data_IF_266832577561
#
_entry.id   IF_266832577561
#
_cell.length_a   1.000
_cell.length_b   1.000
_cell.length_c   1.000
_cell.angle_alpha   90.00
_cell.angle_beta   90.00
_cell.angle_gamma   90.00
#
_symmetry.space_group_name_H-M   'P 1'
#
loop_
_entity.id
_entity.type
_entity.pdbx_description
1 polymer ?
#
# COMPACT_ATOMS: atom_id res chain seq x y z
N UNK A 1 -48.12 80.72 134.47
CA UNK A 1 -47.95 79.66 133.60
C UNK A 1 -49.05 78.75 132.85
N UNK A 2 -50.03 78.74 132.84
CA UNK A 2 -50.97 77.99 132.20
C UNK A 2 -51.70 78.30 131.02
N UNK A 3 -51.56 79.87 131.12
CA UNK A 3 -52.08 79.74 129.53
C UNK A 3 -51.01 79.83 128.43
N UNK A 4 -49.62 79.97 128.77
CA UNK A 4 -48.64 79.84 128.14
C UNK A 4 -48.43 78.24 127.35
N UNK A 5 -49.06 77.02 127.94
CA UNK A 5 -49.55 75.87 127.97
C UNK A 5 -50.21 75.48 127.41
N UNK A 6 -52.08 76.07 126.99
CA UNK A 6 -52.97 76.41 126.34
C UNK A 6 -51.82 76.76 124.76
N UNK A 7 -51.21 77.66 124.47
CA UNK A 7 -51.29 78.12 123.26
C UNK A 7 -50.24 77.31 122.68
N UNK A 8 -49.64 76.38 123.50
CA UNK A 8 -48.58 75.66 123.06
C UNK A 8 -48.91 74.48 122.50
N UNK A 9 -50.25 73.61 123.70
CA UNK A 9 -51.09 72.40 123.11
C UNK A 9 -51.90 72.68 121.93
N UNK A 10 -52.50 74.15 121.81
CA UNK A 10 -53.07 74.22 120.41
C UNK A 10 -52.43 74.38 119.62
N UNK A 11 -51.01 74.87 119.34
CA UNK A 11 -50.07 75.31 118.37
C UNK A 11 -49.78 73.67 117.98
N UNK A 12 -50.00 72.70 118.69
CA UNK A 12 -48.94 71.33 118.86
C UNK A 12 -50.16 70.79 117.58
N UNK A 13 -51.36 71.14 118.73
CA UNK A 13 -52.68 70.14 117.72
C UNK A 13 -53.09 70.59 116.16
N UNK A 14 -52.85 71.89 116.07
CA UNK A 14 -52.94 72.28 114.77
C UNK A 14 -51.80 72.28 113.81
N UNK A 15 -50.49 71.96 114.03
CA UNK A 15 -49.47 71.39 112.98
C UNK A 15 -49.68 70.45 113.48
N UNK A 16 -49.94 69.34 114.17
CA UNK A 16 -50.50 67.67 113.74
C UNK A 16 -51.34 67.17 112.84
N UNK A 17 -52.55 68.38 113.51
CA UNK A 17 -53.73 67.89 111.98
C UNK A 17 -52.85 68.71 110.70
N UNK A 18 -52.54 69.71 110.52
CA UNK A 18 -51.89 70.00 109.26
C UNK A 18 -50.68 69.22 108.57
N UNK A 19 -50.00 68.26 109.55
CA UNK A 19 -49.02 67.22 109.03
C UNK A 19 -49.60 65.95 108.74
N UNK A 20 -51.15 65.78 109.15
CA UNK A 20 -51.92 64.72 109.07
C UNK A 20 -52.84 64.89 107.41
N UNK A 21 -52.92 65.96 107.51
CA UNK A 21 -54.06 66.65 106.05
C UNK A 21 -52.78 66.62 104.90
N UNK A 22 -51.60 67.20 105.10
CA UNK A 22 -50.57 67.15 103.72
C UNK A 22 -49.48 65.88 103.42
N UNK A 23 -49.24 65.66 105.10
CA UNK A 23 -48.67 64.20 104.66
C UNK A 23 -48.57 63.53 103.65
N UNK A 24 -50.14 62.53 103.78
CA UNK A 24 -50.34 61.82 102.61
C UNK A 24 -50.02 62.53 101.48
N UNK A 25 -50.29 63.73 100.57
CA UNK A 25 -50.03 64.41 99.74
C UNK A 25 -48.96 64.48 98.98
N UNK A 26 -47.91 65.53 99.83
CA UNK A 26 -46.59 64.99 99.79
C UNK A 26 -46.14 63.52 99.50
N UNK A 27 -46.14 62.65 100.51
CA UNK A 27 -45.95 60.86 100.54
C UNK A 27 -45.92 60.66 99.08
N UNK A 28 -47.75 60.93 98.47
CA UNK A 28 -47.90 60.49 96.72
C UNK A 28 -47.29 61.41 95.99
N UNK A 29 -46.68 62.53 95.99
CA UNK A 29 -46.46 63.13 95.27
C UNK A 29 -44.83 62.78 95.04
N UNK A 30 -43.87 62.84 96.26
CA UNK A 30 -43.04 62.02 96.26
C UNK A 30 -42.45 60.90 95.43
N UNK A 31 -43.48 59.75 95.56
CA UNK A 31 -43.57 58.50 95.31
C UNK A 31 -43.30 58.67 93.58
N UNK A 32 -44.48 59.90 93.33
CA UNK A 32 -44.92 59.74 91.50
C UNK A 32 -43.16 60.07 90.79
N UNK A 33 -42.76 60.97 91.66
CA UNK A 33 -41.20 61.32 91.23
C UNK A 33 -40.18 60.65 91.05
N UNK A 34 -39.99 59.64 92.39
CA UNK A 34 -39.12 58.71 92.22
C UNK A 34 -39.71 57.60 91.36
N UNK A 35 -40.72 57.18 90.98
CA UNK A 35 -41.71 56.15 90.41
C UNK A 35 -41.12 56.61 88.65
N UNK A 36 -41.22 58.03 88.38
CA UNK A 36 -41.20 58.59 87.47
C UNK A 36 -39.65 58.41 86.93
N UNK A 37 -39.07 58.77 88.22
CA UNK A 37 -37.15 58.48 87.81
C UNK A 37 -36.67 57.60 87.44
N UNK A 38 -36.94 56.65 88.57
CA UNK A 38 -36.74 55.33 88.33
C UNK A 38 -36.98 54.63 86.96
N UNK A 39 -38.19 54.41 86.47
CA UNK A 39 -38.88 54.47 85.31
C UNK A 39 -37.84 54.51 84.47
N UNK A 40 -37.53 56.13 84.09
CA UNK A 40 -36.43 56.90 83.25
C UNK A 40 -35.23 56.18 83.30
N UNK A 41 -34.74 56.18 84.53
CA UNK A 41 -33.52 55.32 84.63
C UNK A 41 -32.82 54.36 85.25
N UNK A 42 -34.12 53.02 85.10
CA UNK A 42 -33.52 51.73 85.19
C UNK A 42 -34.42 51.02 83.86
N UNK A 43 -33.10 50.95 82.93
CA UNK A 43 -33.61 50.49 81.97
C UNK A 43 -33.71 48.84 81.71
N UNK A 44 -34.83 48.23 80.55
CA UNK A 44 -35.54 46.77 80.36
C UNK A 44 -36.73 46.82 82.00
N UNK A 45 -37.44 46.93 80.84
CA UNK A 45 -39.26 45.86 81.82
C UNK A 45 -38.30 44.60 81.85
N UNK A 46 -38.92 43.65 82.27
CA UNK A 46 -38.93 41.96 82.21
C UNK A 46 -39.05 42.03 81.31
N UNK A 47 -40.00 42.03 80.26
CA UNK A 47 -39.99 41.65 78.93
C UNK A 47 -39.20 42.05 78.07
N UNK A 48 -38.15 42.87 78.82
CA UNK A 48 -37.12 43.27 77.11
C UNK A 48 -35.77 42.68 78.03
N UNK A 49 -35.70 42.10 79.13
CA UNK A 49 -34.84 41.46 79.45
C UNK A 49 -34.88 39.99 79.06
N UNK A 50 -35.88 39.13 79.08
CA UNK A 50 -37.03 38.10 78.55
C UNK A 50 -36.59 38.04 76.74
N UNK A 51 -36.79 38.98 76.14
CA UNK A 51 -36.94 39.42 75.17
C UNK A 51 -35.31 39.56 74.19
N UNK A 52 -34.43 40.03 75.27
CA UNK A 52 -33.05 39.91 74.81
C UNK A 52 -32.06 38.53 75.13
N UNK A 53 -32.49 38.13 75.90
CA UNK A 53 -32.53 36.46 76.32
C UNK A 53 -32.41 35.65 75.29
N UNK A 54 -33.93 35.49 74.62
CA UNK A 54 -34.28 34.83 73.73
C UNK A 54 -33.99 35.16 72.23
N UNK A 55 -33.46 35.98 72.18
CA UNK A 55 -32.37 37.02 70.94
C UNK A 55 -31.45 36.10 71.05
N UNK A 56 -30.59 36.66 71.80
CA UNK A 56 -29.58 35.46 72.54
C UNK A 56 -29.17 34.34 72.18
N UNK A 57 -30.31 33.87 72.37
CA UNK A 57 -30.56 31.98 72.20
C UNK A 57 -30.65 31.79 70.70
N UNK A 58 -31.49 32.89 70.28
CA UNK A 58 -31.59 32.37 68.91
C UNK A 58 -30.14 32.79 67.65
N UNK A 59 -29.60 33.67 68.36
CA UNK A 59 -28.27 34.08 67.74
C UNK A 59 -27.19 32.95 68.25
N UNK A 60 -27.15 32.32 68.78
CA UNK A 60 -26.24 31.31 68.71
C UNK A 60 -26.94 29.67 68.44
N UNK A 61 -28.05 29.74 68.33
CA UNK A 61 -28.92 28.82 67.62
C UNK A 61 -28.41 29.24 66.10
N UNK A 62 -28.57 30.25 65.11
CA UNK A 62 -28.27 30.49 63.97
C UNK A 62 -26.87 30.09 63.84
N UNK A 63 -25.88 30.70 64.87
CA UNK A 63 -24.11 31.07 64.44
C UNK A 63 -23.83 28.98 64.49
N UNK A 64 -24.40 28.63 65.35
CA UNK A 64 -24.22 27.13 65.59
C UNK A 64 -24.83 26.14 64.48
N UNK A 65 -25.85 26.47 63.78
CA UNK A 65 -26.19 25.87 62.21
C UNK A 65 -25.56 26.08 61.55
N UNK A 66 -25.30 27.56 61.36
CA UNK A 66 -24.72 27.90 60.21
C UNK A 66 -22.92 27.78 60.25
N UNK A 67 -22.06 26.97 61.78
CA UNK A 67 -21.14 26.34 61.67
C UNK A 67 -21.35 24.68 61.26
N UNK A 68 -22.48 24.16 61.77
CA UNK A 68 -22.37 22.63 61.45
C UNK A 68 -23.15 22.84 59.87
N UNK A 69 -23.69 23.32 59.33
CA UNK A 69 -23.73 23.41 58.16
C UNK A 69 -23.10 23.93 56.75
N UNK A 70 -21.77 24.76 57.50
CA UNK A 70 -20.52 24.67 57.06
C UNK A 70 -19.40 23.62 57.00
N UNK A 71 -19.78 22.53 58.46
CA UNK A 71 -18.95 21.79 58.60
C UNK A 71 -19.58 20.59 57.69
N UNK A 72 -20.25 20.30 57.70
CA UNK A 72 -21.52 19.57 56.67
C UNK A 72 -21.07 19.76 55.14
N UNK A 73 -20.83 20.79 54.78
CA UNK A 73 -20.63 21.26 53.23
C UNK A 73 -19.09 20.89 52.74
N UNK A 74 -18.18 21.59 53.79
CA UNK A 74 -16.85 20.83 53.52
C UNK A 74 -16.60 19.75 53.60
N UNK A 75 -17.05 18.65 54.96
CA UNK A 75 -17.52 17.26 54.68
C UNK A 75 -17.48 16.54 53.09
N UNK A 76 -18.85 17.00 52.69
CA UNK A 76 -19.21 16.85 51.58
C UNK A 76 -18.32 16.98 50.50
N UNK A 77 -17.67 18.25 50.18
CA UNK A 77 -16.69 18.38 49.28
C UNK A 77 -15.44 17.23 49.99
N UNK A 78 -15.08 16.79 50.69
CA UNK A 78 -14.05 16.06 51.13
C UNK A 78 -14.18 14.33 50.25
N UNK A 79 -15.85 14.36 50.80
CA UNK A 79 -15.97 13.02 50.64
C UNK A 79 -16.27 13.37 48.56
N UNK A 80 -16.45 14.10 47.91
CA UNK A 80 -16.69 14.17 46.34
C UNK A 80 -15.28 13.97 46.02
N UNK A 81 -14.37 14.68 46.53
CA UNK A 81 -12.89 14.94 46.18
C UNK A 81 -12.52 13.69 46.32
N UNK A 82 -12.75 13.07 47.11
CA UNK A 82 -11.99 11.65 47.71
C UNK A 82 -12.33 10.62 46.57
N UNK A 83 -13.75 10.60 46.43
CA UNK A 83 -14.37 9.63 45.12
C UNK A 83 -13.78 10.10 43.92
N UNK A 84 -13.31 11.49 43.43
CA UNK A 84 -13.02 11.58 42.09
C UNK A 84 -11.42 11.17 42.51
N UNK A 85 -10.84 11.42 43.37
CA UNK A 85 -9.21 10.83 43.26
C UNK A 85 -9.29 9.71 43.56
N UNK A 86 -10.23 8.70 43.56
CA UNK A 86 -10.25 7.19 43.66
C UNK A 86 -10.70 6.75 41.66
N UNK A 87 -11.15 7.31 41.81
CA UNK A 87 -11.58 7.16 40.32
C UNK A 87 -11.08 7.86 39.17
N UNK A 88 -10.19 8.95 39.63
CA UNK A 88 -8.94 9.00 38.58
C UNK A 88 -7.59 8.07 38.86
N UNK A 89 -7.80 7.50 40.01
CA UNK A 89 -7.03 6.40 40.12
C UNK A 89 -6.91 4.96 39.64
N UNK A 90 -8.52 5.01 39.43
CA UNK A 90 -8.75 3.95 38.67
C UNK A 90 -8.96 3.84 37.29
N UNK A 91 -8.85 4.98 36.52
CA UNK A 91 -8.90 5.58 35.47
C UNK A 91 -6.90 4.92 34.97
N UNK A 92 -6.36 5.99 35.60
CA UNK A 92 -4.85 6.38 35.56
C UNK A 92 -4.36 4.36 35.44
N UNK A 93 -5.26 3.53 36.66
CA UNK A 93 -4.21 2.50 36.70
C UNK A 93 -5.03 1.31 35.11
N UNK A 94 -6.13 1.30 34.75
CA UNK A 94 -6.15 1.00 33.40
C UNK A 94 -5.53 1.08 32.26
N UNK A 95 -5.55 2.64 32.21
CA UNK A 95 -4.98 3.59 31.13
C UNK A 95 -3.06 3.16 31.35
N UNK A 96 -2.54 2.82 32.58
CA UNK A 96 -1.35 1.99 32.46
C UNK A 96 -0.86 0.70 32.01
N UNK A 97 -1.84 0.05 32.42
CA UNK A 97 -2.16 -1.31 32.06
C UNK A 97 -2.53 -1.30 30.44
N UNK A 98 -3.11 -0.91 29.55
CA UNK A 98 -3.57 -0.52 28.34
C UNK A 98 -2.21 -0.20 27.70
N UNK A 99 -1.16 0.91 28.23
CA UNK A 99 -0.19 1.45 27.91
C UNK A 99 1.03 0.26 27.44
N UNK A 100 0.87 -0.55 28.76
CA UNK A 100 1.91 -1.22 28.89
C UNK A 100 1.67 -2.59 28.18
N UNK A 101 0.44 -3.45 27.46
CA UNK A 101 0.19 -3.98 26.72
C UNK A 101 0.71 -3.52 25.27
N UNK A 102 0.30 -2.25 24.81
CA UNK A 102 0.55 -1.74 24.25
C UNK A 102 2.20 -1.44 23.64
N UNK A 103 2.72 -1.33 24.53
CA UNK A 103 4.28 -1.38 24.72
C UNK A 103 4.60 -2.77 24.41
N UNK A 104 4.09 -3.93 24.58
CA UNK A 104 4.63 -4.76 24.65
C UNK A 104 4.57 -5.93 23.18
N UNK A 105 3.16 -5.00 22.85
CA UNK A 105 2.62 -5.68 21.28
C UNK A 105 3.49 -4.71 20.35
N UNK A 106 4.26 -3.40 20.46
CA UNK A 106 4.63 -2.54 19.30
C UNK A 106 6.67 -3.43 20.16
N UNK A 107 6.44 -3.83 20.64
CA UNK A 107 8.35 -4.30 21.05
C UNK A 107 8.03 -5.96 19.86
N UNK A 108 6.65 -6.83 20.34
CA UNK A 108 6.73 -7.61 19.28
C UNK A 108 6.73 -7.82 17.50
N UNK A 109 6.32 -6.64 17.48
CA UNK A 109 5.87 -6.28 15.90
C UNK A 109 7.17 -6.06 15.38
N UNK A 110 8.43 -5.09 16.47
CA UNK A 110 9.37 -4.29 16.55
C UNK A 110 10.52 -5.50 16.22
N UNK A 111 10.30 -6.72 16.60
CA UNK A 111 11.01 -7.88 16.95
C UNK A 111 10.96 -8.44 15.45
N UNK A 112 9.27 -8.65 15.19
CA UNK A 112 9.17 -10.08 13.66
C UNK A 112 9.49 -8.91 12.37
N UNK A 113 9.75 -7.73 12.47
CA UNK A 113 9.85 -6.36 11.45
C UNK A 113 11.66 -6.95 11.53
N UNK A 114 12.07 -6.76 12.71
CA UNK A 114 13.41 -7.40 12.58
C UNK A 114 14.25 -8.44 11.98
N UNK A 115 13.32 -9.38 12.57
CA UNK A 115 13.31 -11.13 11.87
C UNK A 115 13.13 -11.11 10.47
N UNK A 116 12.11 -10.50 9.81
CA UNK A 116 11.94 -10.45 8.76
C UNK A 116 12.98 -9.61 7.62
N UNK A 117 13.38 -8.13 7.93
CA UNK A 117 14.14 -7.56 7.44
C UNK A 117 15.35 -8.38 7.52
N UNK A 118 15.67 -9.37 8.17
CA UNK A 118 16.85 -9.97 8.21
C UNK A 118 16.84 -11.30 7.27
N UNK A 119 15.71 -11.89 7.34
CA UNK A 119 15.08 -13.19 6.13
C UNK A 119 15.55 -12.08 4.65
N UNK A 120 14.52 -10.76 4.45
CA UNK A 120 14.88 -10.56 3.39
C UNK A 120 16.06 -10.26 2.99
N UNK A 121 17.20 -10.11 3.21
CA UNK A 121 18.92 -9.91 3.02
C UNK A 121 19.34 -11.21 2.84
N UNK A 122 18.72 -12.38 3.96
CA UNK A 122 19.17 -13.56 3.26
C UNK A 122 18.81 -13.92 2.30
N UNK A 123 17.32 -13.93 1.44
CA UNK A 123 16.74 -14.06 0.42
C UNK A 123 17.67 -13.33 -0.91
N UNK A 124 17.55 -12.10 -0.26
CA UNK A 124 18.40 -11.31 -1.87
C UNK A 124 20.22 -12.11 -1.28
N UNK A 125 21.20 -12.28 -0.96
CA UNK A 125 22.01 -12.79 -1.07
C UNK A 125 21.53 -14.66 -1.83
N UNK A 126 20.67 -15.39 -1.23
CA UNK A 126 20.42 -16.45 -2.10
C UNK A 126 19.99 -16.33 -3.81
N UNK A 127 19.24 -15.16 -4.10
CA UNK A 127 18.98 -14.93 -5.31
C UNK A 127 19.66 -14.05 -5.86
N UNK A 128 21.03 -13.44 -5.32
CA UNK A 128 22.22 -12.84 -5.76
C UNK A 128 23.59 -14.33 -6.56
N UNK A 129 23.15 -14.87 -5.00
CA UNK A 129 23.99 -15.99 -5.44
C UNK A 129 23.81 -17.24 -6.95
N UNK A 130 22.34 -17.84 -6.70
CA UNK A 130 21.65 -18.22 -7.45
C UNK A 130 21.83 -17.54 -8.98
N UNK A 131 21.64 -16.36 -8.94
CA UNK A 131 21.82 -15.43 -10.26
C UNK A 131 23.41 -15.38 -10.98
N UNK A 132 24.51 -15.69 -9.79
CA UNK A 132 26.13 -15.42 -10.14
C UNK A 132 25.80 -16.75 -10.84
N UNK A 133 25.03 -18.12 -9.83
CA UNK A 133 25.64 -19.44 -10.76
C UNK A 133 25.09 -19.55 -11.91
N UNK A 134 23.40 -19.11 -12.34
CA UNK A 134 23.07 -19.21 -13.84
C UNK A 134 23.74 -18.35 -14.44
N UNK A 135 24.21 -17.26 -14.36
CA UNK A 135 25.06 -16.30 -15.48
C UNK A 135 26.99 -17.24 -15.48
N UNK A 136 27.19 -17.57 -15.13
CA UNK A 136 27.76 -18.72 -15.12
C UNK A 136 27.87 -20.57 -15.85
N UNK A 137 27.19 -20.64 -15.87
CA UNK A 137 26.43 -21.96 -16.38
C UNK A 137 26.12 -21.76 -18.00
N UNK A 138 24.93 -20.17 -17.98
CA UNK A 138 25.01 -19.61 -19.14
C UNK A 138 26.65 -19.80 -19.98
N UNK A 139 27.67 -18.56 -19.05
CA UNK A 139 28.62 -18.57 -19.99
C UNK A 139 29.41 -19.71 -20.42
N UNK A 140 29.49 -21.00 -19.91
CA UNK A 140 29.94 -22.50 -19.91
C UNK A 140 29.14 -23.52 -21.16
N UNK A 141 27.83 -23.18 -20.97
CA UNK A 141 26.75 -23.68 -22.31
C UNK A 141 27.17 -22.86 -23.38
N UNK A 142 27.92 -21.38 -23.11
CA UNK A 142 28.09 -20.24 -24.70
C UNK A 142 29.15 -21.00 -24.64
N UNK A 143 30.43 -21.48 -24.56
CA UNK A 143 31.56 -21.75 -24.39
C UNK A 143 31.88 -23.33 -25.19
N UNK A 144 30.76 -24.11 -24.49
CA UNK A 144 30.81 -25.58 -25.08
C UNK A 144 29.60 -25.59 -26.37
N UNK A 145 28.56 -24.70 -26.61
CA UNK A 145 28.35 -24.55 -27.97
C UNK A 145 29.26 -24.45 -29.10
N UNK A 146 30.83 -23.13 -28.64
CA UNK A 146 31.27 -22.70 -30.15
C UNK A 146 32.56 -23.90 -29.66
N UNK A 147 32.93 -24.75 -28.75
CA UNK A 147 33.62 -26.08 -29.13
C UNK A 147 32.75 -26.86 -29.94
N UNK A 148 31.43 -27.71 -30.01
CA UNK A 148 30.33 -28.00 -30.95
C UNK A 148 30.65 -27.63 -32.32
N UNK A 149 30.85 -26.10 -32.20
CA UNK A 149 30.52 -25.67 -33.72
C UNK A 149 31.93 -25.87 -34.26
N UNK A 150 32.86 -25.81 -33.16
CA UNK A 150 34.35 -26.09 -34.36
C UNK A 150 35.08 -27.18 -34.50
N UNK A 151 34.50 -28.34 -33.07
CA UNK A 151 34.24 -29.92 -33.52
C UNK A 151 33.43 -30.08 -34.79
N UNK A 152 32.48 -29.69 -34.88
CA UNK A 152 31.64 -30.07 -36.10
C UNK A 152 31.96 -29.63 -37.38
N UNK A 153 32.51 -28.25 -37.57
CA UNK A 153 33.31 -27.55 -38.53
C UNK A 153 34.65 -28.52 -38.92
N UNK A 154 35.30 -29.09 -38.09
CA UNK A 154 36.60 -29.96 -38.14
C UNK A 154 36.18 -31.48 -38.54
N UNK A 155 35.11 -32.01 -38.37
CA UNK A 155 34.33 -33.22 -38.82
C UNK A 155 33.70 -33.05 -40.10
N UNK A 156 33.11 -31.85 -40.64
CA UNK A 156 32.72 -31.46 -42.11
C UNK A 156 34.14 -31.14 -42.78
N UNK A 157 35.29 -30.42 -42.55
CA UNK A 157 36.16 -30.45 -43.36
C UNK A 157 37.17 -31.91 -43.30
N UNK A 158 37.26 -32.72 -42.06
CA UNK A 158 37.75 -33.88 -42.49
C UNK A 158 36.95 -34.97 -43.55
N UNK A 159 35.41 -34.88 -43.31
CA UNK A 159 34.92 -35.82 -44.19
C UNK A 159 34.43 -35.23 -45.58
N UNK A 160 34.95 -33.59 -45.58
CA UNK A 160 35.30 -33.21 -46.88
C UNK A 160 37.10 -33.48 -47.85
N UNK A 161 37.58 -33.84 -47.23
CA UNK A 161 39.15 -34.37 -47.02
C UNK A 161 38.75 -35.72 -47.58
N UNK A 162 38.11 -36.91 -46.86
CA UNK A 162 37.67 -38.32 -46.84
C UNK A 162 36.98 -38.01 -48.18
N UNK A 163 35.84 -37.44 -49.03
CA UNK A 163 35.13 -36.76 -49.50
C UNK A 163 35.76 -36.97 -51.16
N UNK A 164 37.02 -36.07 -50.80
CA UNK A 164 38.03 -35.73 -51.76
C UNK A 164 39.13 -36.38 -52.27
N UNK A 165 39.68 -37.56 -50.72
CA UNK A 165 40.47 -38.35 -51.28
C UNK A 165 39.90 -39.92 -51.86
N UNK A 166 38.37 -40.01 -51.74
CA UNK A 166 37.60 -41.19 -52.31
C UNK A 166 37.26 -41.06 -53.50
N UNK A 167 37.16 -39.62 -53.70
CA UNK A 167 36.77 -39.12 -55.90
C UNK A 167 37.98 -39.07 -56.62
N UNK A 168 39.24 -38.60 -55.57
CA UNK A 168 40.56 -38.63 -56.53
C UNK A 168 41.02 -40.52 -56.74
N UNK A 169 40.83 -41.39 -55.76
CA UNK A 169 40.82 -42.31 -56.26
C UNK A 169 40.37 -43.09 -56.77
N UNK A 170 39.03 -42.84 -56.81
CA UNK A 170 37.80 -42.88 -58.52
C UNK A 170 38.36 -42.50 -59.73
N UNK A 171 38.37 -41.62 -59.52
CA UNK A 171 39.19 -40.73 -60.77
C UNK A 171 40.51 -41.94 -60.86
N UNK A 172 41.40 -41.67 -60.08
CA UNK A 172 42.61 -42.48 -60.85
C UNK A 172 41.93 -44.09 -60.90
N UNK A 173 41.25 -44.50 -60.52
CA UNK A 173 41.01 -45.83 -60.65
C UNK A 173 40.81 -45.81 -62.56
N UNK A 174 39.27 -44.84 -62.93
CA UNK A 174 39.44 -44.91 -63.90
C UNK A 174 40.26 -43.84 -65.53
N UNK A 175 41.20 -43.29 -64.79
CA UNK A 175 42.61 -43.33 -65.29
C UNK A 175 43.20 -44.52 -65.93
N UNK A 176 43.28 -45.45 -64.99
CA UNK A 176 43.85 -46.58 -65.06
C UNK A 176 43.28 -47.67 -65.61
N UNK A 177 41.90 -47.15 -65.97
CA UNK A 177 40.96 -48.03 -66.76
C UNK A 177 40.92 -48.07 -68.40
N UNK A 178 40.87 -46.04 -68.55
CA UNK A 178 41.29 -45.67 -69.88
C UNK A 178 42.97 -45.70 -70.44
N UNK A 179 43.67 -45.94 -69.30
CA UNK A 179 44.94 -45.96 -69.75
C UNK A 179 45.13 -47.77 -70.50
N UNK A 180 44.47 -48.40 -69.73
CA UNK A 180 44.36 -49.98 -70.16
C UNK A 180 43.52 -49.91 -71.28
N UNK A 181 42.58 -49.32 -71.30
CA UNK A 181 41.97 -49.00 -72.87
C UNK A 181 42.61 -48.37 -73.77
N UNK A 182 43.61 -47.58 -73.73
CA UNK A 182 44.43 -47.22 -74.38
C UNK A 182 45.17 -48.04 -75.12
N UNK A 183 46.10 -48.84 -73.98
CA UNK A 183 46.75 -49.64 -74.33
C UNK A 183 46.38 -50.84 -74.83
N UNK A 184 44.94 -50.98 -74.81
CA UNK A 184 44.17 -52.37 -75.93
C UNK A 184 43.92 -52.11 -77.32
N UNK A 185 43.94 -50.56 -77.31
CA UNK A 185 43.66 -49.85 -78.90
C UNK A 185 44.91 -49.74 -79.66
N UNK A 186 45.92 -49.59 -78.56
CA UNK A 186 47.22 -49.50 -79.43
C UNK A 186 47.91 -50.97 -79.56
N UNK A 187 47.18 -52.42 -78.96
CA UNK A 187 47.32 -53.32 -79.40
C UNK A 187 46.98 -53.78 -80.31
N UNK A 188 45.38 -53.81 -80.57
CA UNK A 188 44.86 -53.79 -82.01
C UNK A 188 45.42 -52.86 -83.02
N UNK A 189 45.66 -51.97 -82.85
CA UNK A 189 46.51 -50.89 -83.94
C UNK A 189 47.73 -51.57 -84.32
N UNK A 190 48.53 -51.95 -83.77
CA UNK A 190 49.46 -52.56 -84.05
C UNK A 190 49.81 -53.77 -84.75
N UNK A 191 48.18 -54.47 -84.09
CA UNK A 191 47.79 -56.08 -84.96
C UNK A 191 47.07 -55.64 -86.30
N UNK A 192 46.38 -55.05 -86.29
CA UNK A 192 45.66 -54.08 -87.62
C UNK A 192 46.87 -53.87 -88.50
N UNK A 193 47.61 -52.74 -87.80
CA UNK A 193 48.72 -52.44 -89.08
C UNK A 193 49.59 -53.55 -89.38
N UNK A 194 49.85 -54.67 -88.51
CA UNK A 194 50.56 -55.73 -89.05
C UNK A 194 49.69 -57.14 -89.81
N UNK A 195 48.23 -56.53 -89.93
CA UNK A 195 47.28 -57.09 -90.54
C UNK A 195 47.05 -56.32 -92.54
N UNK A 196 47.26 -55.01 -92.00
CA UNK A 196 47.16 -54.20 -93.28
C UNK A 196 48.22 -54.72 -94.22
N UNK A 197 50.00 -54.80 -93.71
CA UNK A 197 50.96 -55.30 -94.17
C UNK A 197 50.95 -56.50 -94.64
N UNK A 198 50.48 -57.32 -93.68
CA UNK A 198 49.95 -58.56 -94.71
C UNK A 198 48.91 -58.73 -95.45
N UNK A 199 48.46 -57.92 -95.95
CA UNK A 199 46.82 -57.96 -96.55
C UNK A 199 47.55 -57.27 -97.58
N UNK A 200 48.40 -56.33 -97.92
CA UNK A 200 49.39 -55.58 -98.68
C UNK A 200 50.58 -56.37 -99.40
N UNK A 201 51.07 -57.30 -98.61
CA UNK A 201 51.54 -58.53 -99.33
C UNK A 201 51.12 -59.37 -100.25
N UNK A 202 49.58 -59.75 -99.26
CA UNK A 202 48.92 -60.80 -100.17
C UNK A 202 48.53 -59.54 -101.63
N UNK A 203 48.04 -58.37 -101.66
CA UNK A 203 47.89 -57.56 -102.16
C UNK A 203 48.65 -57.54 -103.45
N UNK A 204 50.12 -57.17 -103.03
CA UNK A 204 51.45 -57.47 -104.12
C UNK A 204 51.54 -58.44 -104.60
N UNK A 205 51.55 -59.46 -103.78
CA UNK A 205 51.40 -60.95 -104.71
C UNK A 205 49.63 -61.09 -105.26
N UNK A 206 48.60 -60.71 -104.71
CA UNK A 206 47.20 -60.56 -105.71
C UNK A 206 47.92 -59.57 -106.82
N UNK A 207 48.22 -58.70 -107.11
CA UNK A 207 48.79 -57.94 -107.68
C UNK A 207 49.63 -58.19 -108.89
N UNK A 208 50.59 -58.95 -108.34
CA UNK A 208 51.49 -60.10 -109.82
C UNK A 208 50.61 -61.40 -110.47
N UNK A 209 49.51 -61.90 -109.15
CA UNK A 209 49.28 -63.01 -109.74
C UNK A 209 47.67 -61.93 -110.66
N UNK A 210 46.96 -60.60 -110.68
CA UNK A 210 46.52 -59.94 -110.97
C UNK A 210 47.26 -59.57 -112.39
N UNK A 211 48.35 -59.16 -112.50
CA UNK A 211 49.29 -59.16 -113.97
C UNK A 211 49.36 -60.21 -114.61
N UNK A 212 49.54 -61.08 -113.75
CA UNK A 212 49.47 -62.83 -115.01
C UNK A 212 48.02 -63.42 -115.01
N UNK A 213 46.79 -62.41 -114.94
CA UNK A 213 45.51 -63.25 -115.09
C UNK A 213 44.63 -62.12 -115.90
N UNK A 214 45.25 -61.09 -116.47
CA UNK A 214 44.53 -59.87 -117.03
C UNK A 214 44.82 -60.48 -117.98
N UNK A 215 45.00 -61.33 -118.59
CA UNK A 215 45.04 -61.76 -120.10
C UNK A 215 43.17 -63.05 -120.43
N UNK A 216 42.76 -62.48 -119.65
CA UNK A 216 41.25 -63.42 -119.13
C UNK A 216 40.14 -62.54 -118.63
N UNK A 217 39.76 -61.67 -119.33
CA UNK A 217 38.18 -61.24 -118.90
C UNK A 217 36.86 -61.77 -118.31
N UNK A 218 35.71 -61.95 -118.04
CA UNK A 218 35.31 -60.80 -117.33
C UNK A 218 34.03 -60.71 -116.17
N UNK A 219 33.26 -60.37 -115.16
CA UNK A 219 32.28 -59.58 -114.75
C UNK A 219 31.70 -60.74 -113.67
N UNK A 220 30.55 -60.33 -112.95
CA UNK A 220 29.85 -59.24 -112.88
C UNK A 220 28.94 -59.39 -111.26
N UNK A 221 28.68 -58.46 -110.47
CA UNK A 221 26.92 -58.75 -110.07
C UNK A 221 26.93 -59.08 -108.27
N UNK A 222 25.92 -59.04 -107.71
CA UNK A 222 25.38 -58.06 -106.71
C UNK A 222 24.48 -58.17 -105.78
N UNK A 223 24.56 -57.71 -104.22
CA UNK A 223 23.52 -56.64 -103.47
C UNK A 223 23.07 -58.43 -102.41
N UNK A 224 22.08 -58.27 -101.16
CA UNK A 224 21.83 -57.60 -100.84
C UNK A 224 21.43 -57.26 -99.05
N UNK A 225 20.61 -56.62 -98.40
CA UNK A 225 20.92 -56.65 -96.78
C UNK A 225 19.15 -56.82 -96.44
N UNK A 226 19.20 -57.51 -94.85
CA UNK A 226 18.48 -57.61 -93.84
C UNK A 226 19.06 -57.75 -92.69
N UNK A 227 18.78 -56.62 -91.82
CA UNK A 227 19.14 -55.98 -90.00
C UNK A 227 18.13 -55.21 -89.66
N UNK A 228 16.97 -55.15 -90.23
CA UNK A 228 16.15 -54.28 -89.64
C UNK A 228 15.12 -54.40 -88.26
N UNK A 229 15.08 -55.64 -88.06
CA UNK A 229 14.25 -56.40 -87.36
C UNK A 229 14.98 -56.57 -85.47
N UNK A 230 16.04 -56.95 -85.61
CA UNK A 230 16.79 -57.38 -84.49
C UNK A 230 17.18 -55.58 -83.72
N UNK A 231 16.55 -54.45 -84.44
CA UNK A 231 16.56 -53.16 -83.13
C UNK A 231 15.32 -52.85 -82.86
N UNK A 232 14.28 -53.24 -83.05
CA UNK A 232 12.97 -53.53 -82.71
C UNK A 232 13.15 -53.83 -80.82
N UNK A 233 13.47 -55.18 -81.30
CA UNK A 233 13.37 -56.03 -80.00
C UNK A 233 14.06 -55.46 -78.79
N UNK A 234 14.92 -54.94 -79.02
CA UNK A 234 16.08 -53.99 -78.07
C UNK A 234 15.30 -52.50 -77.58
N UNK A 235 14.63 -51.84 -78.41
CA UNK A 235 13.95 -50.78 -78.02
C UNK A 235 12.35 -51.38 -76.88
N UNK A 236 11.86 -52.83 -77.26
CA UNK A 236 11.03 -53.29 -75.88
C UNK A 236 11.90 -53.30 -75.09
N UNK A 237 12.41 -54.27 -74.94
CA UNK A 237 12.89 -54.87 -73.61
C UNK A 237 13.40 -53.11 -72.64
N UNK A 238 14.16 -52.08 -73.34
CA UNK A 238 14.56 -51.00 -72.31
C UNK A 238 13.35 -49.96 -72.02
N UNK A 239 11.87 -50.14 -72.53
CA UNK A 239 10.74 -49.53 -72.10
C UNK A 239 10.42 -50.68 -70.85
N UNK A 240 10.44 -52.22 -70.72
CA UNK A 240 9.89 -52.75 -69.70
C UNK A 240 10.84 -52.45 -68.45
N UNK A 241 12.32 -52.44 -68.71
CA UNK A 241 12.94 -51.74 -67.67
C UNK A 241 12.95 -50.64 -66.76
N UNK A 242 12.54 -49.35 -67.58
CA UNK A 242 11.93 -48.07 -67.25
C UNK A 242 10.95 -48.20 -66.45
N UNK A 243 9.76 -49.21 -67.01
CA UNK A 243 8.29 -49.33 -65.93
C UNK A 243 8.82 -49.65 -65.12
N UNK A 244 9.61 -50.63 -64.72
CA UNK A 244 10.28 -51.33 -63.40
C UNK A 244 10.75 -50.44 -62.23
N UNK A 245 11.31 -49.10 -62.95
CA UNK A 245 12.17 -48.60 -62.16
C UNK A 245 11.07 -47.70 -61.50
N UNK A 246 9.94 -47.10 -62.24
CA UNK A 246 8.97 -46.04 -62.18
C UNK A 246 8.43 -46.51 -61.18
N UNK A 247 7.27 -47.50 -60.86
CA UNK A 247 7.11 -48.54 -59.81
C UNK A 247 8.16 -48.46 -58.76
N UNK A 248 9.10 -48.58 -58.14
CA UNK A 248 9.97 -48.91 -57.10
C UNK A 248 10.00 -47.52 -56.62
N UNK A 249 10.42 -46.49 -57.72
CA UNK A 249 10.61 -44.95 -57.38
C UNK A 249 9.10 -44.38 -56.56
N UNK A 250 8.05 -44.65 -57.26
CA UNK A 250 7.12 -44.39 -56.66
C UNK A 250 6.28 -45.03 -55.14
N UNK A 251 7.10 -46.59 -55.04
CA UNK A 251 7.29 -47.00 -53.80
C UNK A 251 7.74 -46.15 -52.85
N UNK A 252 8.86 -45.68 -52.81
CA UNK A 252 9.81 -45.32 -52.21
C UNK A 252 9.19 -43.72 -51.74
N UNK A 253 8.69 -42.72 -52.81
CA UNK A 253 8.13 -41.83 -52.37
C UNK A 253 7.08 -41.85 -51.37
N UNK A 254 6.00 -43.12 -51.63
CA UNK A 254 4.91 -43.34 -50.94
C UNK A 254 5.14 -43.35 -49.09
N UNK A 255 6.58 -43.97 -49.09
CA UNK A 255 7.20 -44.96 -47.56
C UNK A 255 7.67 -43.77 -46.82
N UNK A 256 8.41 -42.78 -48.00
CA UNK A 256 8.87 -41.14 -47.65
C UNK A 256 7.84 -40.61 -46.69
N UNK A 257 6.02 -40.39 -47.69
CA UNK A 257 5.72 -39.79 -47.62
C UNK A 257 4.83 -39.85 -45.60
N UNK A 258 4.77 -41.08 -45.98
CA UNK A 258 4.32 -41.94 -44.55
C UNK A 258 5.16 -41.66 -43.25
N UNK A 259 6.61 -41.75 -43.69
CA UNK A 259 7.24 -41.62 -42.55
C UNK A 259 7.12 -39.76 -42.01
N UNK A 260 7.54 -38.47 -43.18
CA UNK A 260 7.09 -37.07 -42.92
C UNK A 260 5.62 -37.12 -41.76
N UNK A 261 4.31 -37.98 -42.14
CA UNK A 261 3.31 -37.82 -41.61
C UNK A 261 3.82 -38.03 -39.99
N UNK A 262 4.48 -39.39 -40.04
CA UNK A 262 4.73 -39.95 -38.48
C UNK A 262 5.15 -39.31 -37.61
N UNK A 263 6.65 -38.69 -38.99
CA UNK A 263 7.17 -37.28 -37.79
C UNK A 263 6.51 -36.26 -37.27
N UNK A 264 5.24 -35.91 -38.13
CA UNK A 264 4.88 -34.45 -38.07
C UNK A 264 3.71 -34.77 -36.99
N UNK A 265 3.07 -35.75 -36.75
CA UNK A 265 2.20 -36.11 -35.76
C UNK A 265 2.69 -36.25 -34.43
N UNK A 266 4.15 -36.31 -34.00
CA UNK A 266 4.90 -36.75 -32.87
C UNK A 266 5.01 -35.12 -32.00
N UNK A 267 4.87 -34.55 -33.30
CA UNK A 267 6.25 -32.94 -32.88
C UNK A 267 4.48 -32.38 -32.60
N UNK A 268 3.10 -32.39 -33.24
CA UNK A 268 1.90 -31.24 -33.28
C UNK A 268 1.20 -31.51 -32.06
N UNK A 269 1.43 -32.93 -31.43
CA UNK A 269 0.71 -33.56 -30.05
C UNK A 269 1.30 -32.47 -28.71
N UNK A 270 2.83 -32.15 -29.19
CA UNK A 270 3.44 -31.72 -27.84
C UNK A 270 3.36 -30.29 -27.60
N UNK A 271 3.25 -29.81 -28.85
CA UNK A 271 2.59 -28.54 -29.28
C UNK A 271 1.95 -28.00 -29.00
N UNK A 272 0.83 -28.32 -29.33
CA UNK A 272 -0.73 -28.43 -28.85
C UNK A 272 -0.66 -28.03 -27.27
N UNK A 273 -0.73 -29.57 -26.78
CA UNK A 273 -0.51 -29.65 -25.26
C UNK A 273 -0.26 -28.36 -24.09
N UNK A 274 1.55 -27.66 -25.05
CA UNK A 274 2.05 -26.87 -24.28
C UNK A 274 1.74 -25.32 -24.42
N UNK A 275 0.67 -25.60 -25.85
CA UNK A 275 0.17 -23.95 -26.07
C UNK A 275 -1.30 -24.12 -25.00
N UNK A 276 -2.17 -25.26 -24.81
CA UNK A 276 -2.56 -25.59 -24.08
C UNK A 276 -2.32 -25.01 -22.54
N UNK A 277 -1.66 -25.46 -22.00
CA UNK A 277 -1.05 -25.37 -20.84
C UNK A 277 -1.14 -23.67 -20.56
N UNK A 278 -0.38 -23.00 -21.48
CA UNK A 278 0.43 -21.95 -21.67
C UNK A 278 -1.25 -20.81 -21.67
N UNK A 279 -2.22 -21.32 -22.45
CA UNK A 279 -3.18 -20.37 -22.44
C UNK A 279 -4.09 -20.70 -21.14
N UNK A 280 -3.96 -21.57 -20.87
CA UNK A 280 -4.58 -22.02 -19.22
C UNK A 280 -3.87 -21.01 -17.90
N UNK A 281 -2.58 -21.29 -18.31
CA UNK A 281 -1.43 -20.20 -17.05
C UNK A 281 -1.90 -18.65 -17.49
N UNK A 282 -2.26 -18.15 -18.95
CA UNK A 282 -2.47 -16.55 -19.05
C UNK A 282 -3.52 -16.64 -18.38
N UNK A 283 -4.87 -17.45 -18.85
CA UNK A 283 -6.25 -17.38 -18.70
C UNK A 283 -5.72 -17.50 -16.71
N UNK A 284 -5.55 -17.88 -16.04
CA UNK A 284 -5.23 -17.57 -14.50
C UNK A 284 -4.58 -16.47 -14.03
N UNK A 285 -3.47 -15.88 -14.46
CA UNK A 285 -3.16 -14.74 -14.42
C UNK A 285 -3.36 -13.68 -14.54
N UNK A 286 -4.84 -13.62 -15.69
CA UNK A 286 -5.36 -12.88 -16.00
C UNK A 286 -6.80 -12.68 -14.81
N UNK A 287 -6.99 -13.80 -14.36
CA UNK A 287 -7.97 -13.90 -13.25
C UNK A 287 -7.09 -13.56 -12.02
N UNK A 288 -6.09 -13.69 -11.91
CA UNK A 288 -5.35 -13.11 -10.49
C UNK A 288 -5.07 -11.81 -10.83
N UNK A 289 -4.88 -11.08 -12.20
CA UNK A 289 -4.65 -9.42 -12.05
C UNK A 289 -6.01 -8.96 -11.59
N UNK A 290 -7.20 -9.62 -12.50
CA UNK A 290 -8.48 -8.58 -12.16
C UNK A 290 -8.61 -8.50 -10.52
N UNK A 291 -8.09 -9.81 -10.30
CA UNK A 291 -9.09 -10.21 -8.73
C UNK A 291 -7.76 -9.03 -7.39
N UNK A 292 -6.45 -9.22 -7.98
CA UNK A 292 -5.76 -7.99 -7.45
C UNK A 292 -6.04 -6.54 -7.63
N UNK A 293 -6.36 -6.09 -8.88
CA UNK A 293 -7.21 -4.71 -9.33
C UNK A 293 -8.18 -4.78 -8.57
N UNK A 294 -9.28 -5.56 -8.07
CA UNK A 294 -10.40 -5.41 -6.96
C UNK A 294 -10.01 -5.20 -5.92
N UNK A 295 -8.77 -6.11 -5.28
CA UNK A 295 -8.92 -5.92 -4.02
C UNK A 295 -8.06 -4.16 -3.83
N UNK A 296 -6.99 -4.25 -4.76
CA UNK A 296 -6.60 -2.50 -5.30
C UNK A 296 -7.61 -1.39 -5.15
N UNK A 297 -8.55 -1.35 -5.67
CA UNK A 297 -9.65 -0.41 -5.36
C UNK A 297 -10.72 -0.58 -4.45
N UNK A 298 -10.52 -1.61 -3.79
CA UNK A 298 -11.24 -1.61 -2.23
C UNK A 298 -10.27 -0.76 -0.75
N UNK A 299 -8.89 -1.26 -1.49
CA UNK A 299 -8.14 -1.17 -0.66
C UNK A 299 -7.53 1.03 -0.87
N UNK A 300 -7.69 1.13 -1.75
CA UNK A 300 -7.75 2.43 -2.02
C UNK A 300 -9.23 3.42 -1.54
N UNK A 301 -10.43 2.90 -2.00
CA UNK A 301 -11.73 3.53 -1.61
C UNK A 301 -11.43 3.44 0.17
N UNK A 302 -11.21 2.07 0.82
CA UNK A 302 -10.87 2.08 2.55
C UNK A 302 -10.16 3.48 2.70
N UNK A 303 -9.21 3.88 2.16
CA UNK A 303 -8.04 3.88 2.20
C UNK A 303 -8.72 5.98 2.20
N UNK A 304 -9.46 6.38 1.21
CA UNK A 304 -9.72 8.03 0.77
C UNK A 304 -10.97 7.90 2.07
N UNK A 305 -11.86 6.70 2.57
CA UNK A 305 -13.00 7.08 3.56
C UNK A 305 -11.90 7.66 4.99
N UNK A 306 -11.17 6.52 5.34
CA UNK A 306 -10.49 6.85 6.50
C UNK A 306 -9.76 8.25 6.69
N UNK A 307 -9.41 8.89 5.41
CA UNK A 307 -8.71 9.83 5.00
C UNK A 307 -9.81 10.99 5.00
N UNK A 308 -10.70 11.10 4.41
CA UNK A 308 -11.73 11.81 4.70
C UNK A 308 -12.49 12.01 6.08
N UNK A 309 -12.34 11.06 6.56
CA UNK A 309 -12.65 10.78 8.45
C UNK A 309 -11.87 11.90 9.11
N UNK A 310 -10.14 11.51 8.66
CA UNK A 310 -9.63 12.23 9.61
C UNK A 310 -9.53 13.42 9.01
N UNK A 311 -9.52 14.02 8.01
CA UNK A 311 -9.91 15.34 7.04
C UNK A 311 -10.36 15.97 8.28
N UNK A 312 -12.04 15.91 8.12
CA UNK A 312 -13.15 16.07 8.61
C UNK A 312 -13.12 16.14 10.43
N UNK A 313 -12.47 15.61 10.72
CA UNK A 313 -12.21 15.48 12.51
C UNK A 313 -11.48 16.40 12.65
N UNK A 314 -9.94 16.50 11.77
CA UNK A 314 -8.68 17.65 11.60
C UNK A 314 -9.79 18.98 11.75
N UNK A 315 -10.32 19.24 10.31
CA UNK A 315 -10.98 20.38 10.40
C UNK A 315 -12.48 20.57 11.80
N UNK A 316 -13.02 19.92 12.41
CA UNK A 316 -13.65 19.82 13.73
C UNK A 316 -12.83 20.20 14.59
N UNK A 317 -11.26 19.92 14.50
CA UNK A 317 -10.59 19.83 15.44
C UNK A 317 -10.29 21.28 15.88
N UNK A 318 -9.76 21.78 14.50
CA UNK A 318 -9.20 23.14 13.98
C UNK A 318 -9.98 24.15 14.34
N UNK A 319 -11.35 23.64 14.24
CA UNK A 319 -12.90 24.82 14.08
C UNK A 319 -12.93 25.14 15.70
N UNK A 320 -12.69 23.70 16.66
CA UNK A 320 -12.61 23.94 17.80
C UNK A 320 -12.17 24.80 18.26
N UNK A 321 -10.81 24.79 18.44
CA UNK A 321 -9.43 25.21 19.04
C UNK A 321 -9.06 26.90 18.22
N UNK A 322 -9.99 27.09 17.73
CA UNK A 322 -10.62 28.26 16.88
C UNK A 322 -11.38 29.29 17.84
N UNK A 323 -12.44 28.59 17.76
CA UNK A 323 -13.48 29.14 18.83
C UNK A 323 -13.03 29.02 19.99
N UNK A 324 -12.49 27.97 20.91
CA UNK A 324 -11.93 28.39 22.07
C UNK A 324 -10.86 29.63 22.21
N UNK A 325 -10.36 29.51 21.53
CA UNK A 325 -9.09 31.11 21.04
C UNK A 325 -9.86 31.86 21.24
N UNK A 326 -10.46 32.43 20.38
CA UNK A 326 -11.33 33.36 20.17
C UNK A 326 -12.66 34.27 21.57
N UNK A 327 -12.55 32.88 22.47
CA UNK A 327 -13.56 32.86 23.60
C UNK A 327 -12.28 33.48 25.14
N UNK A 328 -11.43 32.87 24.39
CA UNK A 328 -10.45 33.29 25.67
C UNK A 328 -9.56 34.75 25.13
N UNK A 329 -9.47 34.76 24.11
CA UNK A 329 -8.94 36.30 23.31
C UNK A 329 -10.22 37.42 23.91
N UNK A 330 -11.36 36.91 23.86
CA UNK A 330 -12.42 37.98 24.34
C UNK A 330 -12.74 38.12 25.80
N UNK A 331 -12.36 37.21 26.26
CA UNK A 331 -12.51 37.30 27.80
C UNK A 331 -11.08 38.41 28.23
N UNK A 332 -10.11 37.74 27.83
CA UNK A 332 -8.73 38.44 28.45
C UNK A 332 -8.67 39.92 27.97
N UNK A 333 -9.75 40.14 26.39
CA UNK A 333 -9.86 41.76 26.18
C UNK A 333 -10.80 42.22 26.81
N UNK A 334 -12.01 41.67 27.88
CA UNK A 334 -13.06 41.99 28.62
C UNK A 334 -12.52 42.51 29.79
N UNK A 335 -11.32 41.49 30.51
CA UNK A 335 -10.34 41.74 31.55
C UNK A 335 -9.56 43.26 31.60
N UNK A 336 -8.76 43.25 30.32
CA UNK A 336 -7.87 44.27 30.01
C UNK A 336 -8.86 45.87 30.02
N UNK A 337 -9.62 45.70 29.99
CA UNK A 337 -10.96 47.15 29.83
C UNK A 337 -10.46 47.89 28.28
N UNK A 338 -11.02 49.60 28.24
CA UNK A 338 -10.73 49.95 26.84
C UNK A 338 -9.23 50.69 26.79
N UNK A 339 -8.76 50.24 25.64
CA UNK A 339 -7.01 50.33 25.70
C UNK A 339 -6.19 49.58 25.61
N UNK A 340 -6.65 48.04 25.61
CA UNK A 340 -6.07 46.87 25.38
C UNK A 340 -5.22 46.64 24.26
N UNK A 341 -4.16 46.00 24.36
CA UNK A 341 -3.10 45.36 22.54
C UNK A 341 -3.87 45.18 22.42
N UNK A 342 -5.08 44.05 22.25
CA UNK A 342 -5.77 42.93 21.69
C UNK A 342 -6.86 43.81 20.46
N UNK A 343 -7.80 44.70 21.19
CA UNK A 343 -8.03 46.21 20.65
C UNK A 343 -7.36 46.86 19.20
N UNK A 344 -6.49 46.87 19.98
CA UNK A 344 -5.81 48.02 18.50
C UNK A 344 -5.41 46.56 17.17
N UNK A 345 -4.90 45.48 17.84
CA UNK A 345 -4.32 43.98 16.94
C UNK A 345 -5.96 44.03 15.95
N UNK A 346 -7.01 44.21 16.59
CA UNK A 346 -7.83 43.64 16.23
C UNK A 346 -8.85 44.69 14.99
N UNK A 347 -8.42 46.00 15.47
CA UNK A 347 -9.00 47.35 14.50
C UNK A 347 -8.52 47.30 13.42
N UNK A 348 -6.55 46.50 13.75
CA UNK A 348 -5.58 47.30 12.42
C UNK A 348 -5.47 46.20 11.47
N UNK A 349 -6.00 44.89 11.58
CA UNK A 349 -5.56 43.74 10.96
C UNK A 349 -6.68 43.01 9.80
N UNK A 350 -6.66 43.23 8.28
CA UNK A 350 -6.22 42.44 7.35
C UNK A 350 -8.35 42.37 6.87
N UNK A 351 -8.31 41.98 5.51
CA UNK A 351 -9.36 41.86 4.77
C UNK A 351 -10.61 41.19 5.79
N UNK A 352 -12.00 41.04 5.74
CA UNK A 352 -13.38 39.92 5.92
C UNK A 352 -13.04 38.88 4.89
N UNK A 353 -12.55 37.80 5.68
CA UNK A 353 -12.61 36.32 5.04
C UNK A 353 -13.09 35.65 6.28
N UNK A 354 -14.59 35.26 6.50
CA UNK A 354 -15.70 34.72 7.31
C UNK A 354 -15.37 34.04 8.47
N UNK A 355 -14.11 33.27 7.98
CA UNK A 355 -13.73 32.11 8.84
C UNK A 355 -12.66 32.48 9.92
N UNK A 356 -11.96 34.34 10.05
CA UNK A 356 -11.11 34.47 10.49
C UNK A 356 -11.29 34.32 11.84
N UNK A 357 -10.00 34.13 12.97
CA UNK A 357 -10.41 34.01 14.48
C UNK A 357 -10.84 35.63 14.84
N UNK A 358 -10.45 36.73 14.09
CA UNK A 358 -10.84 38.53 14.28
C UNK A 358 -12.32 38.69 14.41
N UNK A 359 -12.72 37.77 13.60
CA UNK A 359 -14.53 37.75 12.91
C UNK A 359 -15.10 37.18 13.86
N UNK A 360 -14.76 35.95 14.59
CA UNK A 360 -15.14 35.56 15.73
C UNK A 360 -15.04 36.22 17.08
N UNK A 361 -13.84 36.46 17.17
CA UNK A 361 -13.94 37.71 18.70
C UNK A 361 -14.73 38.81 18.75
N UNK A 362 -14.88 39.24 17.60
CA UNK A 362 -15.72 40.36 16.86
C UNK A 362 -17.13 40.38 17.27
N UNK A 363 -17.57 38.86 16.86
CA UNK A 363 -19.18 38.74 17.09
C UNK A 363 -19.53 38.11 18.10
N UNK A 364 -18.11 38.00 19.00
CA UNK A 364 -18.82 37.15 20.42
C UNK A 364 -18.58 38.50 21.26
N UNK A 365 -17.70 39.40 20.97
CA UNK A 365 -18.35 40.95 21.69
C UNK A 365 -19.39 41.27 21.51
N UNK A 366 -19.83 41.45 19.85
CA UNK A 366 -21.12 42.10 19.63
C UNK A 366 -22.60 41.67 20.23
N UNK A 367 -22.48 39.87 20.66
CA UNK A 367 -23.34 39.67 21.62
C UNK A 367 -23.17 39.71 23.00
N UNK A 368 -21.96 39.73 23.43
CA UNK A 368 -21.31 39.92 25.29
C UNK A 368 -21.77 41.71 25.48
N UNK A 369 -21.36 43.03 24.27
CA UNK A 369 -22.02 43.94 24.54
C UNK A 369 -23.78 44.29 24.36
N UNK A 370 -24.39 43.48 23.51
CA UNK A 370 -25.73 43.56 23.68
C UNK A 370 -26.80 42.93 24.72
N UNK A 371 -26.16 42.18 25.33
CA UNK A 371 -26.15 41.65 26.74
C UNK A 371 -26.35 42.36 28.31
N UNK A 372 -25.28 43.54 27.56
CA UNK A 372 -25.05 44.30 28.62
C UNK A 372 -25.75 46.13 28.15
N UNK A 373 -26.53 46.31 27.67
CA UNK A 373 -27.36 47.56 27.57
C UNK A 373 -29.29 46.79 26.83
N UNK A 374 -29.91 47.70 27.37
CA UNK A 374 -30.11 48.88 28.60
C UNK A 374 -30.79 48.34 30.20
N UNK A 375 -29.87 47.72 31.09
CA UNK A 375 -30.40 47.85 32.71
C UNK A 375 -30.72 49.60 33.34
N UNK A 376 -30.25 50.81 32.64
CA UNK A 376 -29.93 52.02 32.89
C UNK A 376 -31.12 53.26 32.33
N UNK A 377 -32.51 52.92 32.67
CA UNK A 377 -33.40 54.42 32.41
C UNK A 377 -34.68 53.42 33.44
N UNK A 378 -34.77 53.16 34.75
CA UNK A 378 -35.47 53.55 36.27
C UNK A 378 -34.92 53.82 36.98
N UNK A 379 -33.92 55.12 37.32
CA UNK A 379 -33.31 56.20 38.22
C UNK A 379 -33.90 57.25 37.76
N UNK A 380 -34.58 58.14 37.85
CA UNK A 380 -34.93 59.44 37.72
C UNK A 380 -35.81 60.00 36.66
N UNK A 381 -37.43 59.84 37.27
CA UNK A 381 -38.30 60.76 37.34
C UNK A 381 -39.54 60.68 37.94
N UNK A 382 -40.41 61.70 38.75
CA UNK A 382 -41.29 61.57 39.93
C UNK A 382 -40.74 60.40 41.01
#
# INVERSE_FOLDING_TARGET
MINAAMYFALGFLTAGLLMLVLGPALWRRAVRLTRRSVEATSPMTLSEARAARDQLRAEYAVKTRRLELGAEGLKERMIRQELDVTEAREALKTAVLERDEKARNVRELEDREAALRAEIVTRQEEVARLSARLREAERTLVQRGKQIAELTRAAELARSEDVAAVHSAGINMTVVELEEEIAGHKARHTADASRIMRLEGELDGLRRQLEDLEKARPHEGPRPRTSADTALQKMESMIFDLESQKVESQAEITRLSLQLEALRGVSGDNVEGVLASLEAENNALAEELNRLSVEHDQLRGRFDRLNAGEERENHLLRDQITGLAAEIVALTAAMEGEGSQTDRILNGGGTPGGNSLADRIRALRARAGDQKGPAKARAGAS
#
